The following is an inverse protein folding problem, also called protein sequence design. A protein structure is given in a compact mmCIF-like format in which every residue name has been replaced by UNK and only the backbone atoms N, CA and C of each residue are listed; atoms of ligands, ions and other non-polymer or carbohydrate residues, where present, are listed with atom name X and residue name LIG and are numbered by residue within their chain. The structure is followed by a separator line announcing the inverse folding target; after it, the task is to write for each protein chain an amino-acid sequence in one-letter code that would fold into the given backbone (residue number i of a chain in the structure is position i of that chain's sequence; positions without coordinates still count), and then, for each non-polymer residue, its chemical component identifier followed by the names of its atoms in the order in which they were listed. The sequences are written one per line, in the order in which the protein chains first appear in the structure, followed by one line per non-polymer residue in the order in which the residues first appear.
data_IF_892455443299
#
_entry.id   IF_892455443299
#
_cell.length_a   1.000
_cell.length_b   1.000
_cell.length_c   1.000
_cell.angle_alpha   90.00
_cell.angle_beta   90.00
_cell.angle_gamma   90.00
#
_symmetry.space_group_name_H-M   'P 1'
#
loop_
_entity.id
_entity.type
_entity.pdbx_description
1 polymer ?
#
# COMPACT_ATOMS: atom_id res chain seq x y z
N UNK A 1 -16.22 -7.93 16.89
CA UNK A 1 -15.55 -6.91 16.70
C UNK A 1 -15.44 -5.62 16.28
N UNK A 2 -14.60 -4.37 16.86
CA UNK A 2 -14.91 -3.32 16.44
C UNK A 2 -14.03 -2.05 15.80
N UNK A 3 -14.59 -0.98 15.73
CA UNK A 3 -13.86 -0.61 14.40
C UNK A 3 -12.73 0.07 15.31
N UNK A 4 -11.59 0.21 14.71
CA UNK A 4 -10.49 0.94 15.43
C UNK A 4 -10.33 2.46 15.76
N UNK A 5 -9.77 2.89 16.81
CA UNK A 5 -10.07 4.04 17.08
C UNK A 5 -9.58 5.38 16.35
N UNK A 6 -8.98 5.09 15.91
CA UNK A 6 -8.13 6.53 15.11
C UNK A 6 -7.08 5.32 14.07
N UNK A 7 -6.85 5.79 12.27
CA UNK A 7 -5.68 5.56 11.49
C UNK A 7 -4.67 6.64 11.35
N UNK A 8 -3.58 6.27 11.52
CA UNK A 8 -2.40 6.72 10.89
C UNK A 8 -1.76 6.45 9.64
N UNK A 9 -1.96 5.42 8.78
CA UNK A 9 -1.45 5.44 8.04
C UNK A 9 -2.29 4.27 7.09
N UNK A 10 -1.92 4.59 5.70
CA UNK A 10 -2.69 3.44 4.68
C UNK A 10 -1.53 3.46 3.60
N UNK A 11 -1.38 2.62 3.24
CA UNK A 11 -0.33 2.16 2.29
C UNK A 11 -1.13 1.10 1.31
N UNK A 12 -1.19 1.54 -0.04
CA UNK A 12 -1.69 0.59 -0.87
C UNK A 12 -0.40 0.09 -1.98
N UNK A 13 -0.08 -0.73 -2.26
CA UNK A 13 0.10 -1.25 -3.15
C UNK A 13 -0.39 -2.17 -4.59
N UNK A 14 0.47 -1.78 -5.99
CA UNK A 14 -0.37 -2.40 -6.92
C UNK A 14 0.36 -3.46 -7.67
N UNK A 15 0.46 -4.52 -7.70
CA UNK A 15 0.95 -5.29 -8.75
C UNK A 15 -0.03 -5.69 -10.42
N UNK A 16 0.54 -4.92 -10.94
CA UNK A 16 -0.14 -4.95 -12.29
C UNK A 16 0.66 -6.58 -13.04
N UNK A 17 -0.07 -7.46 -12.95
CA UNK A 17 0.32 -8.66 -14.28
C UNK A 17 -1.20 -8.24 -15.40
N UNK A 18 -0.27 -8.88 -16.66
CA UNK A 18 -0.72 -8.59 -17.89
C UNK A 18 -2.24 -8.21 -17.83
N UNK A 19 -3.36 -8.86 -17.28
CA UNK A 19 -4.44 -8.28 -17.44
C UNK A 19 -5.02 -8.17 -16.16
N UNK A 20 -4.78 -9.04 -15.16
CA UNK A 20 -5.46 -8.80 -13.48
C UNK A 20 -4.23 -8.27 -12.62
N UNK A 21 -4.40 -7.36 -11.47
CA UNK A 21 -3.42 -6.92 -10.84
C UNK A 21 -4.28 -7.28 -9.36
N UNK A 22 -2.91 -7.59 -8.47
CA UNK A 22 -2.85 -7.49 -7.22
C UNK A 22 -2.67 -6.50 -6.46
N UNK A 23 -4.08 -6.19 -5.55
CA UNK A 23 -3.70 -4.67 -4.75
C UNK A 23 -3.55 -5.36 -3.37
N UNK A 24 -2.35 -5.10 -2.88
CA UNK A 24 -2.30 -5.15 -1.33
C UNK A 24 -2.66 -3.91 -0.42
N UNK A 25 -2.97 -4.04 0.73
CA UNK A 25 -3.52 -3.16 1.50
C UNK A 25 -3.23 -3.01 2.74
N UNK A 26 -2.26 -2.49 3.24
CA UNK A 26 -1.76 -2.37 4.73
C UNK A 26 -1.96 -1.09 5.34
N UNK A 27 -2.97 -0.95 6.68
CA UNK A 27 -3.06 -0.01 7.33
C UNK A 27 -2.93 0.06 8.75
N UNK A 28 -2.13 1.16 9.10
CA UNK A 28 -1.80 0.98 10.98
C UNK A 28 -2.68 2.15 11.35
N UNK A 29 -2.81 1.98 12.51
CA UNK A 29 -3.68 2.73 13.28
C UNK A 29 -3.62 2.56 14.81
N UNK A 30 -4.43 3.04 15.95
CA UNK A 30 -4.70 3.14 17.24
C UNK A 30 -5.36 2.58 17.49
N UNK A 31 -5.34 1.66 18.51
CA UNK A 31 -6.40 1.02 19.22
C UNK A 31 -7.08 2.17 20.88
N UNK A 32 -8.00 2.33 21.41
CA UNK A 32 -8.37 2.76 22.31
C UNK A 32 -7.56 2.71 23.83
N UNK A 33 -7.06 1.20 24.03
CA UNK A 33 -6.39 0.74 25.20
C UNK A 33 -5.90 -0.50 24.39
N UNK A 34 -4.94 -0.92 25.80
CA UNK A 34 -4.20 -2.61 25.28
C UNK A 34 -5.25 -3.22 25.13
N UNK A 35 -4.35 -4.53 24.53
CA UNK A 35 -5.37 -5.97 24.91
C UNK A 35 -6.28 -6.19 23.00
N UNK A 36 -6.20 -5.42 22.71
CA UNK A 36 -6.98 -5.45 20.93
C UNK A 36 -6.24 -6.08 20.17
N UNK A 37 -6.72 -7.63 19.10
CA UNK A 37 -5.97 -8.19 18.48
C UNK A 37 -6.61 -8.38 17.09
N UNK A 38 -6.18 -9.10 16.29
CA UNK A 38 -6.79 -9.58 15.14
C UNK A 38 -7.19 -8.02 14.31
N UNK A 39 -6.22 -7.54 14.19
CA UNK A 39 -6.69 -6.11 13.27
C UNK A 39 -6.83 -6.31 11.76
N UNK A 40 -8.06 -6.07 11.41
CA UNK A 40 -8.96 -6.53 10.02
C UNK A 40 -9.11 -5.14 9.03
N UNK A 41 -8.98 -5.26 7.80
CA UNK A 41 -9.64 -4.53 6.90
C UNK A 41 -11.00 -5.60 5.91
N UNK A 42 -11.97 -4.85 6.75
CA UNK A 42 -13.50 -5.41 6.40
C UNK A 42 -13.54 -4.31 4.97
N UNK A 43 -13.90 -5.07 3.79
CA UNK A 43 -14.19 -4.60 2.66
C UNK A 43 -16.15 -4.37 2.88
N UNK A 44 -16.46 -2.72 2.50
CA UNK A 44 -17.77 -2.40 2.09
C UNK A 44 -17.85 -3.04 0.85
N UNK A 45 -19.27 -4.03 0.67
CA UNK A 45 -19.64 -4.49 -0.14
C UNK A 45 -20.72 -3.08 -0.76
N UNK A 46 -20.26 -2.13 -2.17
CA UNK A 46 -21.21 -1.46 -2.71
C UNK A 46 -22.27 -2.13 -3.35
N UNK A 47 -23.52 -2.06 -3.58
CA UNK A 47 -24.15 -2.58 -4.58
C UNK A 47 -24.48 -2.02 -5.81
N UNK A 48 -24.23 -0.60 -5.70
CA UNK A 48 -24.10 0.43 -6.75
C UNK A 48 -22.92 0.90 -6.65
N UNK A 49 -21.95 0.83 -7.72
CA UNK A 49 -20.76 1.94 -7.76
C UNK A 49 -20.98 3.31 -7.28
N UNK A 50 -20.12 3.73 -6.37
CA UNK A 50 -19.84 4.84 -5.21
C UNK A 50 -19.60 5.73 -6.76
N UNK A 51 -19.98 6.85 -6.73
CA UNK A 51 -19.60 8.01 -7.80
C UNK A 51 -18.29 8.34 -7.97
N UNK A 52 -17.28 8.47 -6.36
CA UNK A 52 -16.10 8.86 -6.69
C UNK A 52 -15.41 7.34 -7.14
N UNK A 53 -15.93 7.20 -7.80
CA UNK A 53 -15.16 5.43 -7.76
C UNK A 53 -14.24 4.42 -6.78
N UNK A 54 -14.16 5.53 -5.75
CA UNK A 54 -13.55 4.62 -4.62
C UNK A 54 -14.29 3.22 -3.19
N UNK A 55 -13.06 2.48 -3.13
CA UNK A 55 -13.33 1.03 -2.77
C UNK A 55 -13.28 1.18 -1.42
N UNK A 56 -14.39 1.32 -0.12
CA UNK A 56 -13.98 1.50 1.43
C UNK A 56 -13.78 0.01 1.89
N UNK A 57 -13.43 0.43 3.05
CA UNK A 57 -12.60 -1.01 4.39
C UNK A 57 -13.08 -0.45 5.05
N UNK A 58 -13.22 -0.96 6.14
CA UNK A 58 -13.50 -0.99 7.47
C UNK A 58 -12.21 -1.02 8.38
N UNK A 59 -11.58 -0.36 9.39
CA UNK A 59 -10.37 -1.11 10.15
C UNK A 59 -11.16 -1.68 11.61
N UNK A 60 -11.45 -3.10 11.79
CA UNK A 60 -11.53 -3.80 12.57
C UNK A 60 -10.94 -4.30 13.53
N UNK A 61 -11.43 -4.72 14.79
CA UNK A 61 -10.16 -5.97 15.76
C UNK A 61 -11.05 -6.11 16.37
N UNK A 62 -10.27 -7.09 17.23
CA UNK A 62 -10.98 -8.06 18.17
C UNK A 62 -10.70 -6.88 19.19
N UNK A 63 -12.18 -6.85 20.71
CA UNK A 63 -11.59 -6.09 21.67
C UNK A 63 -11.37 -6.70 22.62
N UNK A 64 -10.73 -6.21 23.33
CA UNK A 64 -9.75 -7.18 25.28
C UNK A 64 -11.61 -7.44 25.29
N UNK A 65 -11.21 -8.76 25.94
CA UNK A 65 -12.39 -9.25 26.80
C UNK A 65 -13.09 -8.39 28.31
N UNK A 66 -13.64 -8.44 28.39
CA UNK A 66 -14.52 -7.28 29.62
C UNK A 66 -13.63 -7.73 31.15
N UNK A 67 -13.45 -8.69 31.19
CA UNK A 67 -12.53 -9.31 32.07
C UNK A 67 -11.22 -9.55 32.07
N UNK A 68 -10.91 -8.74 31.45
CA UNK A 68 -9.13 -8.24 31.04
C UNK A 68 -8.43 -7.04 31.50
N UNK A 69 -7.41 -6.90 32.02
CA UNK A 69 -7.12 -6.07 32.84
C UNK A 69 -6.38 -5.10 31.30
N UNK A 70 -6.90 -4.14 31.48
CA UNK A 70 -6.41 -3.07 29.82
C UNK A 70 -5.77 -1.78 30.72
N UNK A 71 -4.63 -1.50 29.98
CA UNK A 71 -4.28 -0.04 30.21
C UNK A 71 -4.85 1.29 29.45
N UNK A 72 -5.32 1.99 29.76
CA UNK A 72 -5.71 3.49 28.96
C UNK A 72 -5.09 4.09 28.08
N UNK A 73 -4.40 3.46 27.62
CA UNK A 73 -3.14 4.33 26.34
C UNK A 73 -3.70 4.03 24.98
N UNK A 74 -3.67 4.85 24.12
CA UNK A 74 -3.56 4.12 22.29
C UNK A 74 -2.33 3.34 22.00
N UNK A 75 -2.23 1.98 21.69
CA UNK A 75 -1.82 1.07 21.47
C UNK A 75 -1.70 1.02 19.85
N UNK A 76 -0.79 1.04 19.11
CA UNK A 76 -1.01 0.68 17.90
C UNK A 76 -0.79 -0.42 17.13
N UNK A 77 -1.87 -0.78 16.04
CA UNK A 77 -2.27 -2.16 15.44
C UNK A 77 -2.16 -1.52 13.68
N UNK A 78 -1.52 -2.91 13.35
CA UNK A 78 -1.54 -3.05 12.30
C UNK A 78 -2.99 -4.08 11.38
N UNK A 79 -3.34 -3.81 9.95
CA UNK A 79 -4.59 -4.92 9.76
C UNK A 79 -3.59 -4.68 7.95
N UNK A 80 -3.45 -5.80 7.44
CA UNK A 80 -3.71 -6.52 5.90
C UNK A 80 -4.61 -6.71 5.48
N UNK A 81 -5.00 -6.20 3.53
CA UNK A 81 -5.80 -7.15 3.14
C UNK A 81 -5.48 -7.20 1.51
N UNK A 82 -5.93 -8.50 1.08
CA UNK A 82 -5.11 -8.39 -0.14
C UNK A 82 -6.67 -8.81 -0.99
N UNK A 83 -6.77 -7.62 -2.34
CA UNK A 83 -7.31 -8.14 -3.36
C UNK A 83 -6.41 -9.10 -4.72
N UNK A 84 -7.20 -9.75 -4.87
CA UNK A 84 -6.61 -10.77 -5.95
C UNK A 84 -7.44 -10.64 -7.37
N UNK A 85 -6.72 -10.92 -8.89
CA UNK A 85 -7.41 -10.76 -9.92
C UNK A 85 -8.47 -9.78 -10.32
N UNK A 86 -7.50 -8.83 -9.53
CA UNK A 86 -8.80 -7.11 -10.06
C UNK A 86 -8.25 -6.32 -11.68
N UNK A 87 -8.97 -6.23 -11.96
CA UNK A 87 -9.24 -5.25 -13.21
C UNK A 87 -9.32 -3.29 -12.90
N UNK A 88 -8.32 -3.12 -12.59
CA UNK A 88 -8.34 -1.43 -12.42
C UNK A 88 -9.07 -0.92 -13.05
N UNK A 89 -9.39 -0.86 -14.32
CA UNK A 89 -10.01 -0.61 -15.27
C UNK A 89 -11.45 -0.25 -15.43
N UNK A 90 -12.04 -1.86 -15.06
CA UNK A 90 -13.06 -2.23 -15.33
C UNK A 90 -13.93 -2.57 -13.95
N UNK A 91 -13.44 -1.86 -12.56
CA UNK A 91 -13.77 -2.30 -11.34
C UNK A 91 -14.65 -2.00 -10.72
N UNK A 92 -15.52 -1.24 -11.45
CA UNK A 92 -16.79 -0.94 -11.04
C UNK A 92 -18.05 -1.69 -11.89
N UNK A 93 -17.64 -2.03 -12.91
CA UNK A 93 -18.21 -2.45 -14.42
C UNK A 93 -17.12 -1.55 -15.49
N UNK A 94 -17.98 -2.07 -16.56
CA UNK A 94 -17.38 -1.42 -17.85
C UNK A 94 -16.94 0.12 -18.16
N UNK A 95 -15.94 0.05 -18.17
CA UNK A 95 -15.10 1.49 -18.38
C UNK A 95 -15.72 2.38 -17.04
N UNK A 96 -15.67 1.58 -15.80
CA UNK A 96 -15.72 2.16 -14.57
C UNK A 96 -14.19 1.96 -13.70
N UNK A 97 -13.45 2.71 -13.62
CA UNK A 97 -11.92 2.49 -13.13
C UNK A 97 -12.53 2.62 -11.15
N UNK A 98 -11.09 2.03 -11.02
CA UNK A 98 -10.91 2.09 -9.58
C UNK A 98 -10.18 3.12 -9.57
N UNK A 99 -10.63 4.58 -8.55
CA UNK A 99 -10.22 5.32 -8.86
C UNK A 99 -9.57 5.56 -6.78
N UNK A 100 -9.52 5.02 -5.99
CA UNK A 100 -9.00 4.51 -4.56
C UNK A 100 -9.44 3.93 -3.82
N UNK A 101 -8.87 3.79 -2.70
CA UNK A 101 -8.89 3.03 -1.27
C UNK A 101 -9.12 3.75 -0.54
N UNK A 102 -10.20 3.97 0.29
CA UNK A 102 -10.45 4.40 1.58
C UNK A 102 -10.11 3.75 2.84
N UNK A 103 -9.93 3.88 3.71
CA UNK A 103 -10.12 3.18 5.05
C UNK A 103 -10.64 3.29 6.18
N UNK A 104 -11.89 3.22 6.81
CA UNK A 104 -12.52 3.83 7.38
C UNK A 104 -11.69 3.02 9.30
N UNK A 105 -11.82 4.49 10.00
CA UNK A 105 -11.79 4.11 11.44
C UNK A 105 -12.49 4.52 12.10
N UNK A 106 -12.76 4.58 13.63
CA UNK A 106 -13.95 5.16 14.19
C UNK A 106 -13.64 6.80 14.03
N UNK A 107 -12.75 7.42 14.35
CA UNK A 107 -12.48 8.56 14.64
C UNK A 107 -12.57 9.44 13.09
N UNK A 108 -11.72 8.79 12.30
CA UNK A 108 -11.24 9.40 10.93
C UNK A 108 -11.47 8.44 9.75
N UNK A 109 -10.99 8.34 8.85
CA UNK A 109 -10.49 8.21 7.77
C UNK A 109 -9.25 8.58 6.37
N UNK A 110 -8.54 7.61 6.15
CA UNK A 110 -7.79 8.07 4.88
C UNK A 110 -8.11 7.65 3.77
N UNK A 111 -7.97 8.58 1.82
CA UNK A 111 -8.12 7.52 1.73
C UNK A 111 -6.92 8.10 0.67
N UNK A 112 -6.51 6.59 -0.21
CA UNK A 112 -5.50 6.75 -1.11
C UNK A 112 -5.53 6.55 -2.42
N UNK A 113 -5.11 7.27 -3.68
CA UNK A 113 -6.04 7.27 -4.78
C UNK A 113 -5.04 6.98 -5.68
N UNK A 114 -5.52 6.03 -6.48
CA UNK A 114 -4.90 4.90 -7.67
C UNK A 114 -4.29 6.06 -8.41
N UNK A 115 -3.10 6.23 -8.83
CA UNK A 115 -2.75 6.98 -9.58
C UNK A 115 -2.20 6.44 -10.73
N UNK A 116 -1.78 6.66 -11.73
CA UNK A 116 -1.02 6.04 -12.85
C UNK A 116 0.43 6.34 -12.65
N UNK A 117 1.02 5.78 -13.24
CA UNK A 117 3.06 5.97 -13.19
C UNK A 117 3.06 7.24 -13.69
N UNK A 118 2.84 7.31 -14.62
CA UNK A 118 3.27 9.04 -14.97
C UNK A 118 2.86 10.13 -13.66
N UNK A 119 1.31 10.12 -13.49
CA UNK A 119 0.84 10.66 -12.40
C UNK A 119 0.99 11.35 -11.53
N UNK A 120 1.55 9.92 -10.57
CA UNK A 120 2.36 9.69 -9.38
C UNK A 120 4.23 9.87 -9.40
N UNK A 121 4.63 9.55 -10.56
CA UNK A 121 5.89 10.55 -10.99
C UNK A 121 6.20 11.78 -10.66
N UNK A 122 4.75 12.66 -11.62
CA UNK A 122 5.01 14.01 -11.82
C UNK A 122 4.11 14.19 -10.39
N UNK A 123 3.79 13.79 -9.39
CA UNK A 123 3.25 14.31 -8.18
C UNK A 123 4.40 14.16 -7.06
N UNK A 124 5.03 13.28 -7.29
CA UNK A 124 6.05 12.92 -6.28
C UNK A 124 7.30 14.38 -6.54
N UNK A 125 7.59 14.13 -7.99
CA UNK A 125 8.33 15.86 -8.66
C UNK A 125 7.91 17.09 -7.62
N UNK A 126 6.52 17.29 -7.80
CA UNK A 126 5.88 18.34 -7.53
C UNK A 126 5.70 18.39 -5.98
N UNK A 127 5.53 17.43 -5.29
CA UNK A 127 5.07 17.58 -3.49
C UNK A 127 6.20 16.49 -2.42
N UNK A 128 6.03 17.24 -1.52
CA UNK A 128 6.57 16.57 -0.16
C UNK A 128 5.51 15.55 0.37
N UNK A 129 5.92 14.40 0.75
CA UNK A 129 5.47 12.92 0.60
C UNK A 129 4.11 12.88 1.29
N UNK A 130 3.00 12.55 0.83
CA UNK A 130 1.88 12.36 0.60
C UNK A 130 1.54 10.50 0.51
N UNK A 131 0.54 9.77 0.93
CA UNK A 131 0.37 8.67 1.22
C UNK A 131 0.14 8.39 -0.07
N UNK A 132 0.88 8.07 -1.42
CA UNK A 132 0.29 7.99 -2.27
C UNK A 132 0.68 6.04 -2.87
N UNK A 133 -0.42 5.70 -3.51
CA UNK A 133 -0.65 4.48 -3.95
C UNK A 133 0.61 4.18 -4.93
N UNK A 134 1.29 3.74 -4.82
CA UNK A 134 2.26 3.23 -6.34
C UNK A 134 1.66 2.06 -7.32
N UNK A 135 1.66 2.46 -8.19
CA UNK A 135 1.66 1.26 -8.95
C UNK A 135 2.95 0.49 -9.34
N UNK A 136 3.34 -0.35 -9.07
CA UNK A 136 4.64 -1.05 -8.77
C UNK A 136 4.46 -2.07 -9.99
N UNK A 137 5.13 -1.83 -11.00
CA UNK A 137 5.42 -3.16 -12.01
C UNK A 137 5.99 -4.58 -11.89
N UNK A 138 5.27 -5.62 -11.52
CA UNK A 138 6.11 -6.71 -11.18
C UNK A 138 7.26 -6.33 -11.65
N UNK A 139 8.46 -6.98 -10.81
CA UNK A 139 9.73 -7.92 -11.09
C UNK A 139 9.83 -8.32 -11.89
N UNK A 140 10.05 -8.48 -13.07
CA UNK A 140 10.06 -9.65 -14.06
C UNK A 140 9.85 -8.65 -15.24
N UNK A 141 9.29 -7.76 -15.44
CA UNK A 141 9.32 -7.41 -17.44
C UNK A 141 10.20 -8.13 -18.21
N UNK A 142 10.72 -8.63 -18.82
CA UNK A 142 11.39 -9.11 -19.63
C UNK A 142 12.39 -8.06 -20.71
N UNK A 143 11.92 -6.76 -20.38
CA UNK A 143 12.28 -5.88 -21.46
C UNK A 143 13.68 -4.99 -21.17
N UNK A 144 13.73 -4.78 -19.49
CA UNK A 144 14.67 -3.79 -19.14
C UNK A 144 15.10 -4.50 -17.90
N UNK A 145 16.02 -5.41 -17.51
CA UNK A 145 16.07 -6.09 -15.89
C UNK A 145 16.93 -4.71 -15.49
N UNK A 146 16.39 -4.72 -14.29
CA UNK A 146 16.72 -2.96 -13.46
C UNK A 146 18.82 -3.04 -13.40
N UNK A 147 18.74 -2.16 -13.97
CA UNK A 147 20.05 -1.93 -14.53
C UNK A 147 20.79 -1.00 -13.46
N UNK A 148 22.03 -1.33 -13.37
CA UNK A 148 22.95 -0.78 -12.38
C UNK A 148 23.06 0.67 -12.48
N UNK A 149 23.29 1.28 -13.70
CA UNK A 149 23.32 2.47 -14.28
C UNK A 149 22.52 3.25 -13.76
N UNK A 150 20.97 2.55 -14.30
CA UNK A 150 19.39 4.07 -14.17
C UNK A 150 19.19 3.61 -12.90
N UNK A 151 19.38 2.62 -12.04
CA UNK A 151 18.41 2.39 -10.94
C UNK A 151 19.13 2.16 -9.13
N UNK A 152 20.49 1.94 -9.48
CA UNK A 152 21.44 1.94 -8.37
C UNK A 152 22.55 2.81 -8.19
N UNK A 153 22.92 3.51 -9.32
CA UNK A 153 24.04 4.13 -9.38
C UNK A 153 23.56 5.67 -8.76
N UNK A 154 22.48 6.49 -9.16
CA UNK A 154 22.19 7.39 -8.29
C UNK A 154 22.17 7.47 -6.85
N UNK A 155 21.49 6.10 -5.98
CA UNK A 155 21.31 6.34 -4.97
C UNK A 155 22.72 6.19 -3.97
N UNK A 156 23.93 6.26 -4.45
CA UNK A 156 25.20 6.00 -4.24
C UNK A 156 25.88 7.48 -4.54
N UNK A 157 26.53 7.62 -3.69
CA UNK A 157 27.47 8.68 -4.26
C UNK A 157 28.75 8.34 -5.41
N UNK A 158 29.20 8.98 -6.05
CA UNK A 158 30.06 8.75 -6.65
C UNK A 158 31.58 8.06 -6.35
N UNK A 159 31.56 8.39 -5.08
CA UNK A 159 32.44 7.84 -4.11
C UNK A 159 32.64 6.32 -3.67
N UNK A 160 31.40 6.47 -3.29
CA UNK A 160 30.95 4.66 -2.97
C UNK A 160 30.89 3.70 -4.30
N UNK A 161 29.94 4.57 -5.17
CA UNK A 161 29.91 3.45 -6.74
C UNK A 161 31.51 2.92 -7.14
N UNK A 162 32.42 3.88 -6.93
CA UNK A 162 33.82 3.81 -7.60
C UNK A 162 34.49 2.88 -6.15
N UNK A 163 33.85 2.89 -5.10
CA UNK A 163 34.58 1.91 -4.31
C UNK A 163 34.10 0.32 -4.10
N UNK A 164 32.74 -0.07 -4.48
CA UNK A 164 31.92 -1.18 -4.97
C UNK A 164 32.72 -1.72 -6.43
N UNK A 165 32.96 -0.41 -6.88
CA UNK A 165 33.70 -1.05 -8.35
C UNK A 165 34.98 -1.33 -8.28
N UNK A 166 36.10 -1.66 -7.18
CA UNK A 166 37.59 -1.61 -6.86
C UNK A 166 36.97 -3.27 -5.78
N UNK A 167 36.57 -3.80 -5.39
CA UNK A 167 35.74 -4.67 -4.47
C UNK A 167 35.50 -5.70 -5.72
N UNK A 168 36.44 -6.51 -6.11
CA UNK A 168 35.81 -7.44 -7.34
C UNK A 168 35.12 -8.25 -6.91
N UNK A 169 34.62 -8.75 -7.43
CA UNK A 169 33.45 -10.15 -7.46
C UNK A 169 31.96 -9.44 -7.23
N UNK A 170 31.39 -8.05 -7.05
CA UNK A 170 29.99 -8.15 -7.34
C UNK A 170 29.23 -7.55 -8.62
N UNK A 171 28.77 -8.99 -9.59
CA UNK A 171 28.37 -8.96 -11.04
C UNK A 171 27.40 -9.03 -10.80
N UNK A 172 26.34 -7.72 -10.91
CA UNK A 172 24.58 -7.96 -10.99
C UNK A 172 24.02 -8.63 -11.91
N UNK A 173 24.78 -8.77 -13.41
CA UNK A 173 24.32 -9.46 -14.58
C UNK A 173 24.97 -10.81 -14.99
N UNK A 174 25.59 -11.41 -13.75
CA UNK A 174 25.72 -12.57 -14.03
C UNK A 174 24.92 -13.67 -12.64
N UNK A 175 23.66 -14.19 -13.15
CA UNK A 175 23.25 -15.41 -12.50
C UNK A 175 23.88 -16.44 -12.38
N UNK A 176 24.12 -17.60 -11.33
CA UNK A 176 25.14 -18.42 -11.47
C UNK A 176 24.46 -19.51 -11.94
#
# INVERSE_FOLDING_TARGET
MTQIHVLDEVTAQIAEAAALSHISIIALGRASTTGWSDGRLARIVNVVPPSDGIVEFEFLANAPLETAIVLEVLTPISANSAMENVDISNFWGTGLPLRGIRVLAARNSKTVEVLSKEESSELNRKMSPRAVAVVVEPTGSAKDPPGYQEDIRPLFRNRDANAMRIQSGFDLHILP
#
